data_IF_678905067393
#
_entry.id   IF_678905067393
#
_cell.length_a   1.000
_cell.length_b   1.000
_cell.length_c   1.000
_cell.angle_alpha   90.00
_cell.angle_beta   90.00
_cell.angle_gamma   90.00
#
_symmetry.space_group_name_H-M   'P 1'
#
loop_
_entity.id
_entity.type
_entity.pdbx_description
1 polymer ?
#
# COMPACT_ATOMS: atom_id res chain seq x y z
N UNK A 1 -6.07 17.14 -10.88
CA UNK A 1 -7.20 15.79 -10.30
C UNK A 1 -6.72 15.98 -8.78
N UNK A 2 -7.55 15.85 -7.44
CA UNK A 2 -6.81 15.46 -6.45
C UNK A 2 -6.65 14.01 -6.37
N UNK A 3 -5.34 14.18 -5.45
CA UNK A 3 -5.04 12.51 -5.27
C UNK A 3 -5.97 11.80 -3.93
N UNK A 4 -5.61 10.80 -3.67
CA UNK A 4 -6.30 9.76 -2.76
C UNK A 4 -5.94 8.69 -2.10
N UNK A 5 -6.11 8.96 -1.41
CA UNK A 5 -5.56 7.25 -0.28
C UNK A 5 -6.79 6.70 0.43
N UNK A 6 -6.31 5.52 -0.60
CA UNK A 6 -7.02 4.23 0.14
C UNK A 6 -6.23 3.56 1.32
N UNK A 7 -7.19 3.26 2.56
CA UNK A 7 -6.56 2.01 3.46
C UNK A 7 -7.37 0.88 3.09
N UNK A 8 -6.32 -0.34 2.73
CA UNK A 8 -6.56 -1.50 2.01
C UNK A 8 -6.07 -2.69 3.19
N UNK A 9 -6.95 -3.82 3.59
CA UNK A 9 -6.46 -4.54 4.13
C UNK A 9 -6.17 -5.74 3.37
N UNK A 10 -5.36 -6.61 2.95
CA UNK A 10 -4.43 -7.35 2.67
C UNK A 10 -5.19 -9.02 3.07
N UNK A 11 -5.97 -8.67 4.02
CA UNK A 11 -6.18 -10.32 4.55
C UNK A 11 -5.32 -10.64 5.37
N UNK A 12 -5.49 -12.20 5.35
CA UNK A 12 -3.96 -12.61 6.07
C UNK A 12 -2.70 -13.01 5.11
N UNK A 13 -3.13 -13.16 3.76
CA UNK A 13 -2.50 -12.94 2.73
C UNK A 13 -2.77 -13.55 1.65
N UNK A 14 -3.32 -14.49 1.59
CA UNK A 14 -3.84 -15.19 -0.03
C UNK A 14 -4.65 -14.52 -0.71
N UNK A 15 -4.04 -13.88 -1.96
CA UNK A 15 -4.94 -12.83 -2.79
C UNK A 15 -6.68 -12.86 -3.59
N UNK A 16 -7.02 -14.54 -2.93
CA UNK A 16 -8.56 -14.86 -3.24
C UNK A 16 -9.18 -14.67 -2.08
N UNK A 17 -8.43 -13.70 -0.49
CA UNK A 17 -9.19 -13.46 0.27
C UNK A 17 -9.21 -11.98 0.05
N UNK A 18 -9.02 -11.48 -0.75
CA UNK A 18 -9.64 -9.82 -0.55
C UNK A 18 -10.64 -9.84 -1.52
N UNK A 19 -11.19 -8.81 -0.60
CA UNK A 19 -12.26 -7.99 -1.44
C UNK A 19 -12.13 -7.93 -2.85
N UNK A 20 -13.28 -7.36 -3.52
CA UNK A 20 -13.27 -7.09 -4.74
C UNK A 20 -12.83 -5.75 -4.64
N UNK A 21 -13.43 -4.70 -4.16
CA UNK A 21 -12.48 -3.32 -4.04
C UNK A 21 -11.56 -2.85 -3.53
N UNK A 22 -10.81 -4.38 -2.66
CA UNK A 22 -9.50 -3.76 -3.04
C UNK A 22 -8.40 -4.20 -4.03
N UNK A 23 -9.02 -5.12 -4.46
CA UNK A 23 -8.10 -5.47 -5.91
C UNK A 23 -8.03 -4.15 -6.84
N UNK A 24 -9.72 -3.87 -7.09
CA UNK A 24 -10.05 -2.59 -7.87
C UNK A 24 -8.93 -1.29 -7.51
N UNK A 25 -8.37 -1.15 -5.99
CA UNK A 25 -7.75 -0.38 -5.63
C UNK A 25 -6.46 -0.28 -5.91
N UNK A 26 -5.95 -1.69 -5.66
CA UNK A 26 -4.71 -1.94 -5.76
C UNK A 26 -4.15 -1.94 -7.50
N UNK A 27 -4.80 -2.01 -8.36
CA UNK A 27 -4.88 -2.08 -10.16
C UNK A 27 -4.88 -1.08 -10.62
N UNK A 28 -5.77 0.27 -9.35
CA UNK A 28 -5.54 1.44 -10.19
C UNK A 28 -4.97 2.59 -9.85
N UNK A 29 -3.54 1.80 -8.50
CA UNK A 29 -2.88 2.42 -7.56
C UNK A 29 -1.42 3.18 -8.61
N UNK A 30 -1.46 4.13 -8.42
CA UNK A 30 0.00 5.01 -8.18
C UNK A 30 0.96 4.16 -8.01
N UNK A 31 0.71 4.07 -6.43
CA UNK A 31 1.61 3.95 -5.12
C UNK A 31 1.17 3.17 -4.55
N UNK A 32 1.60 1.98 -4.08
CA UNK A 32 1.43 0.86 -2.55
C UNK A 32 2.47 1.05 -1.60
N UNK A 33 1.73 1.66 -0.77
CA UNK A 33 3.19 1.41 0.75
C UNK A 33 2.29 0.42 1.53
N UNK A 34 3.20 -0.95 1.56
CA UNK A 34 2.74 -2.13 2.08
C UNK A 34 3.71 -2.16 3.57
N UNK A 35 3.24 -3.22 4.27
CA UNK A 35 4.00 -4.01 5.61
C UNK A 35 4.89 -5.18 4.54
N UNK A 36 5.69 -5.51 5.54
CA UNK A 36 6.20 -6.71 5.02
C UNK A 36 5.57 -8.43 5.33
N UNK A 37 4.29 -8.15 6.32
CA UNK A 37 4.56 -9.59 6.86
C UNK A 37 3.45 -10.44 5.87
N UNK A 38 2.25 -9.81 4.74
CA UNK A 38 1.52 -10.43 4.41
C UNK A 38 1.19 -9.80 2.92
N UNK A 39 2.32 -9.17 2.37
CA UNK A 39 1.88 -8.83 0.87
C UNK A 39 2.48 -8.95 -0.08
N UNK A 40 3.09 -10.46 0.02
CA UNK A 40 4.21 -11.04 -1.59
C UNK A 40 3.20 -11.13 -2.48
N UNK A 41 2.18 -12.24 -2.56
CA UNK A 41 1.35 -12.30 -3.55
C UNK A 41 0.30 -11.82 -4.26
N UNK A 42 -0.09 -10.40 -2.87
CA UNK A 42 -0.82 -9.40 -2.92
C UNK A 42 -0.81 -8.17 -3.44
N UNK A 43 0.75 -7.79 -3.90
CA UNK A 43 1.43 -6.97 -4.60
C UNK A 43 1.61 -7.16 -6.36
N UNK A 44 1.58 -8.46 -6.44
CA UNK A 44 1.42 -9.00 -8.32
C UNK A 44 0.32 -8.42 -8.82
N UNK A 45 -0.75 -8.09 -7.99
CA UNK A 45 -2.25 -7.60 -8.30
C UNK A 45 -2.53 -5.80 -8.68
N UNK A 46 -1.13 -5.18 -8.21
CA UNK A 46 -0.92 -3.65 -8.19
C UNK A 46 -0.70 -3.68 -10.22
N UNK A 47 -1.06 -2.14 -10.37
CA UNK A 47 -1.05 -1.73 -11.66
C UNK A 47 1.11 -2.06 -11.99
N UNK A 48 0.70 -2.48 -13.35
CA UNK A 48 1.95 -2.44 -13.74
C UNK A 48 2.79 -1.15 -13.64
N UNK A 49 3.86 -0.88 -13.38
CA UNK A 49 4.69 0.29 -12.94
C UNK A 49 3.94 1.44 -11.75
N UNK A 50 3.26 0.39 -10.60
CA UNK A 50 3.03 0.95 -9.86
C UNK A 50 4.38 1.77 -8.83
N UNK A 51 4.54 2.23 -8.07
CA UNK A 51 5.66 2.44 -7.27
C UNK A 51 5.53 1.43 -5.75
N UNK A 52 6.11 0.67 -5.27
CA UNK A 52 5.95 -0.27 -4.28
C UNK A 52 6.94 -0.28 -3.32
N UNK A 53 6.06 0.71 -2.39
CA UNK A 53 7.14 1.60 -1.40
C UNK A 53 7.16 0.31 0.10
N UNK A 54 8.01 -0.30 0.55
CA UNK A 54 8.11 -0.98 1.83
C UNK A 54 8.18 -0.01 3.21
N UNK A 55 7.29 0.18 3.94
CA UNK A 55 7.16 1.21 5.19
C UNK A 55 7.55 0.24 6.51
N UNK A 56 7.29 -1.46 6.29
CA UNK A 56 7.85 -2.29 7.16
C UNK A 56 9.16 -2.38 7.97
N UNK A 57 8.76 -2.88 9.03
CA UNK A 57 10.68 -3.19 9.53
C UNK A 57 11.55 -4.21 9.13
N UNK A 58 12.56 -3.66 8.18
CA UNK A 58 13.94 -4.04 8.29
C UNK A 58 14.10 -4.38 9.20
N UNK A 59 14.76 -5.58 9.31
CA UNK A 59 15.11 -6.56 10.51
C UNK A 59 16.08 -5.64 10.88
N UNK A 60 15.48 -5.76 12.59
CA UNK A 60 16.48 -4.90 13.26
C UNK A 60 16.91 -3.44 13.55
N UNK A 61 15.85 -2.87 13.05
CA UNK A 61 15.25 -1.05 12.75
C UNK A 61 14.37 -1.11 13.09
N UNK A 62 14.64 0.49 13.63
CA UNK A 62 13.57 0.72 14.27
C UNK A 62 12.68 1.03 13.44
N UNK A 63 10.96 0.56 13.25
CA UNK A 63 9.89 1.21 12.66
C UNK A 63 10.11 2.20 12.08
N UNK A 64 10.06 2.68 10.97
CA UNK A 64 9.70 4.23 10.27
C UNK A 64 8.33 4.52 11.55
N UNK A 65 8.52 5.37 11.97
CA UNK A 65 7.86 6.25 13.21
C UNK A 65 6.49 6.83 12.25
N UNK A 66 5.29 5.95 12.84
CA UNK A 66 3.90 6.39 12.09
C UNK A 66 3.38 7.93 11.29
N UNK A 67 4.57 8.64 11.90
CA UNK A 67 4.16 10.05 11.13
C UNK A 67 5.33 10.07 9.78
N UNK A 68 6.58 9.74 9.52
CA UNK A 68 7.06 9.16 8.28
C UNK A 68 5.91 8.45 6.77
N UNK A 69 5.62 7.09 7.56
CA UNK A 69 4.37 6.96 6.71
C UNK A 69 3.38 8.06 6.19
N UNK A 70 2.67 8.50 7.38
CA UNK A 70 1.93 9.34 7.35
C UNK A 70 2.15 10.66 6.58
N UNK A 71 3.21 11.14 6.46
CA UNK A 71 3.91 12.11 5.42
C UNK A 71 4.17 11.20 4.14
N UNK A 72 5.01 10.57 3.77
CA UNK A 72 4.56 9.74 3.02
C UNK A 72 3.15 9.69 2.04
N UNK A 73 1.98 9.42 2.57
CA UNK A 73 0.96 9.75 2.02
C UNK A 73 0.61 10.61 1.52
N UNK A 74 0.66 11.76 2.24
CA UNK A 74 -0.23 12.65 2.13
C UNK A 74 0.82 12.99 0.74
N UNK A 75 2.66 13.23 0.87
CA UNK A 75 3.61 13.94 -0.11
C UNK A 75 2.92 13.10 -1.52
N UNK A 76 2.74 12.05 -1.55
CA UNK A 76 1.96 11.33 -3.08
C UNK A 76 0.82 11.63 -3.53
N UNK A 77 -0.08 11.82 -2.57
CA UNK A 77 -1.43 12.10 -2.30
C UNK A 77 -1.64 13.15 -3.23
N UNK A 78 -0.69 14.62 -2.00
CA UNK A 78 -0.44 16.28 -2.64
C UNK A 78 0.06 16.09 -4.80
N UNK A 79 0.41 15.08 -5.21
CA UNK A 79 0.95 14.95 -6.77
C UNK A 79 -0.14 14.57 -7.51
N UNK A 80 -1.36 14.42 -6.75
CA UNK A 80 -2.83 13.84 -7.61
C UNK A 80 -2.86 12.37 -7.97
N UNK A 81 -1.60 11.74 -7.37
CA UNK A 81 -1.37 10.37 -7.64
C UNK A 81 -2.91 9.16 -6.66
N UNK A 82 -3.00 8.16 -7.14
CA UNK A 82 -3.99 7.06 -6.22
C UNK A 82 -2.92 6.61 -5.07
N UNK A 83 -3.25 6.59 -3.97
CA UNK A 83 -2.26 6.10 -3.11
C UNK A 83 -3.00 4.69 -2.62
N UNK A 84 -2.37 3.16 -2.56
CA UNK A 84 -3.11 2.06 -1.63
C UNK A 84 -2.01 2.29 -0.41
N UNK A 85 -2.39 2.44 0.98
CA UNK A 85 -1.77 2.16 1.79
C UNK A 85 -2.21 0.44 1.84
N UNK A 86 -1.46 -0.29 1.58
CA UNK A 86 -2.14 -1.62 2.08
C UNK A 86 -1.23 -2.25 3.30
N UNK A 87 -2.12 -2.88 4.13
CA UNK A 87 -1.94 -3.01 5.76
C UNK A 87 -2.31 -4.60 6.18
N UNK A 88 -1.63 -5.19 6.57
CA UNK A 88 -2.26 -6.72 7.05
C UNK A 88 -3.62 -6.43 7.69
N UNK A 89 -3.77 -7.37 7.74
CA UNK A 89 -5.62 -7.40 8.58
C UNK A 89 -5.46 -7.60 10.08
#
# INVERSE_FOLDING_TARGET
>A
MSGFVSFVSSGPGDPDLLTVKAVKRLQAADVVLYDDLSSGPILDLARPGADLISVGKRAGRPSAKQDHVNRLLLDYAQTGAQVVRLKSG
#
